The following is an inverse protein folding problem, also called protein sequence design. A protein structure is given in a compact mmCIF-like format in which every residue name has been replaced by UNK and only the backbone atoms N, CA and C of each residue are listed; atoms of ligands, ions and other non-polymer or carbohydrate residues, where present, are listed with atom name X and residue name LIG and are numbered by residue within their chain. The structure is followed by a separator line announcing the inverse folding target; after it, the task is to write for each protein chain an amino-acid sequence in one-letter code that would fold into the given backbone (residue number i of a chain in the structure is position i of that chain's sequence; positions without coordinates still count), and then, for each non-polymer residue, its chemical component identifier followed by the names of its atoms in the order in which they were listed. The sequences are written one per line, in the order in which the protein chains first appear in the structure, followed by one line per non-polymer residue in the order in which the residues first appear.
data_IF_763543733898
#
_entry.id   IF_763543733898
#
_cell.length_a   1.000
_cell.length_b   1.000
_cell.length_c   1.000
_cell.angle_alpha   90.00
_cell.angle_beta   90.00
_cell.angle_gamma   90.00
#
_symmetry.space_group_name_H-M   'P 1'
#
loop_
_entity.id
_entity.type
_entity.pdbx_description
1 polymer ?
#
# COMPACT_ATOMS: atom_id res chain seq x y z
N UNK A 1 -16.99 -7.74 36.55
CA UNK A 1 -17.51 -7.52 35.31
C UNK A 1 -16.82 -6.59 34.61
N UNK A 2 -15.98 -7.11 33.78
CA UNK A 2 -15.36 -6.06 33.13
C UNK A 2 -15.62 -5.87 31.92
N UNK A 3 -16.10 -4.63 31.34
CA UNK A 3 -16.71 -3.99 30.01
C UNK A 3 -15.27 -3.57 29.60
N UNK A 4 -15.51 -4.83 28.34
CA UNK A 4 -13.89 -4.33 27.23
C UNK A 4 -13.59 -2.95 26.44
N UNK A 5 -13.38 -1.86 26.95
CA UNK A 5 -12.61 -0.75 26.07
C UNK A 5 -12.45 -1.28 24.48
N UNK A 6 -12.70 -1.32 23.31
CA UNK A 6 -12.35 -1.50 22.09
C UNK A 6 -10.92 -0.56 21.52
N UNK A 7 -10.16 -0.69 22.16
CA UNK A 7 -8.50 0.18 21.74
C UNK A 7 -8.78 0.06 20.20
N UNK A 8 -9.26 1.15 19.88
CA UNK A 8 -8.93 2.05 18.28
C UNK A 8 -7.37 1.86 18.21
N UNK A 9 -7.36 0.99 17.03
CA UNK A 9 -5.94 1.19 16.19
C UNK A 9 -5.99 2.98 15.78
N UNK A 10 -4.47 2.75 16.21
CA UNK A 10 -4.20 4.40 15.92
C UNK A 10 -3.66 4.25 14.27
N UNK A 11 -3.65 4.66 13.37
CA UNK A 11 -3.43 4.42 11.92
C UNK A 11 -4.67 4.26 10.87
N UNK A 12 -5.60 4.92 11.06
CA UNK A 12 -6.72 4.88 10.13
C UNK A 12 -7.35 5.95 9.67
N UNK A 13 -6.96 6.87 10.33
CA UNK A 13 -7.46 8.44 10.14
C UNK A 13 -6.46 9.69 10.04
N UNK A 14 -6.24 9.52 8.89
CA UNK A 14 -5.89 10.85 7.86
C UNK A 14 -6.96 11.70 8.23
N UNK A 15 -7.38 12.70 8.25
CA UNK A 15 -8.50 13.82 8.10
C UNK A 15 -8.20 14.06 6.84
N UNK A 16 -8.28 13.59 5.55
CA UNK A 16 -8.44 13.62 4.10
C UNK A 16 -8.91 12.43 3.32
N UNK A 17 -10.02 12.22 2.81
CA UNK A 17 -10.62 11.08 1.60
C UNK A 17 -10.94 10.38 2.97
N UNK A 18 -12.40 10.21 2.71
CA UNK A 18 -13.20 9.06 3.39
C UNK A 18 -13.65 8.08 2.21
N UNK A 19 -14.21 7.06 2.40
CA UNK A 19 -14.71 6.30 1.42
C UNK A 19 -15.77 6.65 0.47
N UNK A 20 -16.09 8.16 0.88
CA UNK A 20 -16.78 8.73 -0.28
C UNK A 20 -16.45 9.75 -1.37
N UNK A 21 -14.67 9.78 -1.23
CA UNK A 21 -14.23 10.18 -2.49
C UNK A 21 -13.10 8.98 -2.44
N UNK A 22 -13.40 8.26 -3.12
CA UNK A 22 -12.47 6.83 -3.45
C UNK A 22 -11.31 6.88 -4.02
N UNK A 23 -11.07 7.55 -5.36
CA UNK A 23 -9.75 8.43 -5.98
C UNK A 23 -8.71 8.92 -4.70
N UNK A 24 -9.55 9.99 -3.85
CA UNK A 24 -8.71 10.64 -3.17
C UNK A 24 -8.41 9.92 -1.83
N UNK A 25 -9.15 8.64 -1.52
CA UNK A 25 -8.22 7.79 -0.93
C UNK A 25 -7.28 6.95 -1.45
N UNK A 26 -7.43 6.59 -2.60
CA UNK A 26 -6.30 5.69 -3.18
C UNK A 26 -5.13 6.72 -3.49
N UNK A 27 -5.38 8.31 -3.83
CA UNK A 27 -3.87 8.66 -3.53
C UNK A 27 -3.95 8.77 -2.17
N UNK A 28 -4.32 9.19 -1.07
CA UNK A 28 -4.04 9.17 0.08
C UNK A 28 -3.30 7.88 0.65
N UNK A 29 -3.37 6.82 -0.11
CA UNK A 29 -2.85 5.45 -0.20
C UNK A 29 -1.16 4.98 -0.66
N UNK A 30 -1.37 6.06 -1.97
CA UNK A 30 0.07 6.56 -1.94
C UNK A 30 1.12 7.36 -2.11
N UNK A 31 0.50 7.66 -0.67
CA UNK A 31 1.36 8.77 0.46
C UNK A 31 1.75 8.39 1.84
N UNK A 32 1.03 7.03 1.99
CA UNK A 32 1.09 5.79 2.62
C UNK A 32 2.44 5.45 2.25
N UNK A 33 2.25 4.89 1.52
CA UNK A 33 3.41 4.03 0.50
C UNK A 33 4.54 4.50 0.61
N UNK A 34 4.80 5.87 0.24
CA UNK A 34 5.97 7.04 0.16
C UNK A 34 6.35 6.98 1.59
N UNK A 35 5.79 7.08 2.01
CA UNK A 35 6.44 7.54 3.87
C UNK A 35 6.62 5.95 4.31
N UNK A 36 6.18 4.99 3.71
CA UNK A 36 6.54 3.49 4.47
C UNK A 36 7.86 3.10 3.89
N UNK A 37 7.94 3.30 2.37
CA UNK A 37 9.02 3.63 1.91
C UNK A 37 10.75 4.27 2.81
N UNK A 38 10.10 5.66 2.68
CA UNK A 38 10.97 6.15 3.88
C UNK A 38 11.30 5.99 4.88
N UNK A 39 10.10 5.24 5.51
CA UNK A 39 10.85 4.85 6.89
C UNK A 39 11.56 3.37 6.93
N UNK A 40 11.28 2.59 5.72
CA UNK A 40 12.10 1.57 5.58
C UNK A 40 13.87 2.01 4.87
N UNK A 41 13.95 3.12 4.69
CA UNK A 41 15.37 3.67 4.39
C UNK A 41 16.31 4.00 5.17
N UNK A 42 15.08 4.97 6.40
CA UNK A 42 15.82 5.49 7.12
C UNK A 42 16.53 4.52 8.81
N UNK A 43 15.26 3.73 8.41
CA UNK A 43 15.71 2.14 9.31
C UNK A 43 16.69 1.68 8.78
N UNK A 44 17.44 1.45 7.81
CA UNK A 44 18.25 0.46 7.35
C UNK A 44 19.54 1.84 7.50
N UNK A 45 19.40 2.86 7.53
CA UNK A 45 20.39 4.21 7.91
C UNK A 45 21.09 3.66 9.42
N UNK A 46 19.53 3.64 10.16
CA UNK A 46 19.69 3.80 11.58
C UNK A 46 20.77 2.36 11.98
N UNK A 47 20.56 1.21 11.22
CA UNK A 47 20.74 0.17 11.76
C UNK A 47 21.93 -0.16 11.58
N UNK A 48 22.58 0.75 10.55
CA UNK A 48 24.49 0.95 10.18
C UNK A 48 25.14 1.85 11.44
N UNK A 49 24.45 3.03 11.46
CA UNK A 49 25.13 4.27 12.48
C UNK A 49 24.96 3.66 14.17
N UNK A 50 23.88 3.35 14.56
CA UNK A 50 23.00 3.43 15.88
C UNK A 50 23.11 1.62 16.54
N UNK A 51 22.81 0.94 15.51
CA UNK A 51 22.76 -0.55 15.81
C UNK A 51 20.79 -0.70 15.85
N UNK A 52 20.48 -2.06 16.54
CA UNK A 52 19.48 -2.93 16.86
C UNK A 52 18.32 -2.45 18.08
N UNK A 53 17.84 -1.35 18.51
CA UNK A 53 17.36 -0.98 19.17
C UNK A 53 15.79 -1.05 19.82
N UNK A 54 15.08 -0.56 20.29
CA UNK A 54 13.82 -0.49 20.62
C UNK A 54 12.87 0.20 19.40
N UNK A 55 13.80 1.34 19.02
CA UNK A 55 13.34 2.42 17.88
C UNK A 55 13.16 1.50 17.11
N UNK A 56 14.61 1.12 16.02
CA UNK A 56 14.59 0.56 15.29
C UNK A 56 14.00 -0.97 14.82
N UNK A 57 13.17 -1.52 16.00
CA UNK A 57 12.55 -2.53 15.92
C UNK A 57 11.07 -2.56 15.78
N UNK A 58 10.74 -1.62 16.61
CA UNK A 58 9.30 -0.73 16.21
C UNK A 58 9.15 -0.05 14.42
N UNK A 59 10.28 0.57 14.55
CA UNK A 59 10.23 0.79 12.76
C UNK A 59 9.97 -0.41 12.03
N UNK A 60 10.90 -1.51 12.10
CA UNK A 60 10.37 -2.15 11.33
C UNK A 60 9.22 -3.05 11.59
N UNK A 61 8.58 -2.76 12.54
CA UNK A 61 6.74 -3.44 12.96
C UNK A 61 6.03 -3.03 11.87
N UNK A 62 6.38 -1.26 12.09
CA UNK A 62 5.29 -0.38 11.48
C UNK A 62 5.53 -0.55 9.54
N UNK A 63 6.63 -0.89 9.32
CA UNK A 63 7.02 -0.90 7.55
C UNK A 63 6.14 -2.85 7.54
N UNK A 64 6.68 -3.84 8.65
CA UNK A 64 5.75 -4.83 7.61
C UNK A 64 3.73 -4.44 7.91
N UNK A 65 3.78 -4.09 9.17
CA UNK A 65 2.62 -3.80 9.00
C UNK A 65 1.58 -3.27 8.07
N UNK A 66 2.49 -2.19 7.71
CA UNK A 66 1.67 -1.37 6.16
C UNK A 66 1.90 -2.48 5.36
N UNK A 67 3.07 -3.21 4.58
CA UNK A 67 3.15 -3.86 3.33
C UNK A 67 2.61 -5.42 3.40
N UNK A 68 2.01 -5.88 5.04
CA UNK A 68 1.18 -6.79 5.55
C UNK A 68 0.23 -6.92 5.17
N UNK A 69 -0.41 -5.85 5.42
CA UNK A 69 -2.15 -5.60 4.99
C UNK A 69 -2.55 -4.26 4.26
N UNK A 70 -1.84 -3.12 4.44
CA UNK A 70 -2.32 -1.82 3.96
C UNK A 70 -2.10 -1.78 2.14
N UNK A 71 -0.92 -2.17 1.68
CA UNK A 71 -0.73 -2.15 0.38
C UNK A 71 -1.12 -3.27 0.03
N UNK A 72 -1.50 -4.84 -0.16
CA UNK A 72 -2.22 -5.71 -0.28
C UNK A 72 -3.73 -5.13 -0.76
N UNK A 73 -4.37 -4.47 0.27
CA UNK A 73 -5.79 -3.80 0.30
C UNK A 73 -5.62 -3.00 -0.58
N UNK A 74 -4.84 -2.44 -1.16
CA UNK A 74 -4.60 -0.87 -1.77
C UNK A 74 -4.72 -1.73 -3.19
N UNK A 75 -3.96 -2.77 -3.07
CA UNK A 75 -3.97 -3.19 -4.83
C UNK A 75 -4.76 -4.20 -5.28
N UNK A 76 -5.59 -4.53 -4.42
CA UNK A 76 -6.95 -5.08 -4.18
C UNK A 76 -7.82 -4.24 -4.45
N UNK A 77 -8.32 -2.42 -4.48
CA UNK A 77 -8.84 -1.89 -4.45
C UNK A 77 -9.14 -1.39 -6.22
N UNK A 78 -7.49 -1.51 -6.69
CA UNK A 78 -7.46 -1.15 -7.91
C UNK A 78 -7.80 -2.29 -9.19
N UNK A 79 -7.51 -3.74 -8.37
CA UNK A 79 -7.47 -5.17 -9.37
C UNK A 79 -9.19 -5.04 -9.54
N UNK A 80 -9.73 -4.59 -8.23
CA UNK A 80 -11.19 -4.44 -8.66
C UNK A 80 -12.17 -3.66 -8.96
N UNK A 81 -11.66 -2.53 -9.12
CA UNK A 81 -12.55 -1.15 -9.71
C UNK A 81 -11.75 -0.36 -10.79
N UNK A 82 -10.41 -0.48 -10.55
CA UNK A 82 -9.98 0.72 -11.32
C UNK A 82 -9.52 0.09 -12.98
N UNK A 83 -8.96 -1.66 -12.56
CA UNK A 83 -8.19 -1.48 -13.77
C UNK A 83 -8.95 -2.48 -14.75
N UNK A 84 -10.27 -2.93 -14.09
CA UNK A 84 -11.42 -3.96 -14.68
C UNK A 84 -12.13 -2.75 -15.76
N UNK A 85 -12.55 -1.87 -15.15
CA UNK A 85 -13.08 -0.82 -15.75
C UNK A 85 -12.39 -0.23 -17.18
N UNK A 86 -10.94 0.35 -17.09
CA UNK A 86 -10.03 0.85 -18.03
C UNK A 86 -9.99 -0.52 -19.30
N UNK A 87 -9.69 -1.53 -18.48
CA UNK A 87 -9.60 -2.55 -19.52
C UNK A 87 -10.71 -3.04 -20.38
N UNK A 88 -11.98 -2.67 -20.20
CA UNK A 88 -13.61 -2.97 -20.69
C UNK A 88 -13.51 -1.87 -21.49
N UNK A 89 -13.31 -0.38 -21.35
CA UNK A 89 -13.93 0.96 -21.26
C UNK A 89 -12.87 1.68 -21.92
N UNK A 90 -11.64 1.46 -22.35
CA UNK A 90 -10.52 2.18 -22.38
C UNK A 90 -10.59 2.58 -23.75
N UNK A 91 -10.77 3.63 -24.36
CA UNK A 91 -10.11 3.81 -26.13
C UNK A 91 -8.65 3.82 -25.94
N UNK A 92 -8.18 4.13 -25.03
CA UNK A 92 -6.43 4.29 -25.51
C UNK A 92 -5.97 2.28 -25.44
N UNK A 93 -5.21 2.24 -26.41
CA UNK A 93 -4.86 1.20 -26.30
C UNK A 93 -3.41 0.92 -25.56
N UNK A 94 -2.93 2.03 -25.46
CA UNK A 94 -1.54 2.31 -24.35
C UNK A 94 -1.98 2.21 -22.88
N UNK A 95 -3.15 3.41 -22.20
CA UNK A 95 -3.94 3.02 -21.05
C UNK A 95 -3.89 1.29 -20.72
N UNK A 96 -4.56 0.73 -21.71
CA UNK A 96 -4.96 -0.82 -21.72
C UNK A 96 -3.40 -1.76 -21.19
N UNK A 97 -2.53 -1.45 -21.83
CA UNK A 97 -1.48 -1.62 -21.72
C UNK A 97 -0.77 -1.84 -20.54
N UNK A 98 -0.88 -0.38 -20.41
CA UNK A 98 -0.25 0.19 -19.02
C UNK A 98 -0.89 -0.62 -18.02
N UNK A 99 -1.97 -0.65 -17.57
CA UNK A 99 -2.91 -1.84 -16.83
C UNK A 99 -2.42 -3.28 -16.91
N UNK A 100 -1.87 -3.74 -17.87
CA UNK A 100 -1.69 -5.08 -18.00
C UNK A 100 -0.13 -5.28 -17.12
N UNK A 101 0.44 -3.79 -17.40
CA UNK A 101 1.97 -3.90 -16.77
C UNK A 101 1.91 -4.10 -15.54
N UNK A 102 1.08 -3.04 -14.92
CA UNK A 102 0.42 -2.93 -13.12
C UNK A 102 0.01 -4.09 -12.32
N UNK A 103 -0.34 -5.07 -13.42
CA UNK A 103 -1.37 -6.17 -12.85
C UNK A 103 0.15 -7.38 -12.68
N UNK A 104 1.27 -7.12 -13.28
CA UNK A 104 2.11 -7.81 -13.27
C UNK A 104 3.32 -7.32 -12.08
N UNK A 105 3.41 -5.77 -12.47
CA UNK A 105 3.86 -5.31 -11.55
C UNK A 105 3.47 -5.92 -9.64
N UNK A 106 2.32 -5.84 -9.56
CA UNK A 106 1.55 -6.03 -8.22
C UNK A 106 1.90 -7.75 -7.97
N UNK A 107 1.84 -8.31 -8.92
CA UNK A 107 2.58 -10.07 -8.66
C UNK A 107 4.14 -9.51 -8.13
N UNK A 108 4.89 -9.11 -8.84
CA UNK A 108 6.45 -9.03 -8.39
C UNK A 108 6.65 -8.32 -7.13
N UNK A 109 5.76 -7.22 -7.19
CA UNK A 109 6.06 -6.58 -5.82
C UNK A 109 5.80 -7.77 -4.16
N UNK A 110 4.47 -7.98 -4.63
CA UNK A 110 4.12 -8.74 -3.73
C UNK A 110 5.38 -10.45 -3.30
N UNK A 111 5.57 -11.01 -4.65
CA UNK A 111 7.21 -11.85 -4.67
C UNK A 111 7.88 -11.07 -3.62
N UNK A 112 8.69 -10.05 -4.46
CA UNK A 112 9.37 -9.00 -3.84
C UNK A 112 9.24 -9.00 -2.38
N UNK A 113 8.21 -8.85 -1.72
CA UNK A 113 7.89 -8.34 0.00
C UNK A 113 8.01 -10.12 0.59
N UNK A 114 7.42 -10.73 -0.45
CA UNK A 114 8.01 -12.23 0.25
C UNK A 114 9.17 -12.38 1.23
N UNK A 115 9.65 -12.43 -0.73
CA UNK A 115 11.37 -12.73 -0.40
C UNK A 115 12.26 -11.63 1.01
N UNK A 116 11.47 -10.03 0.97
CA UNK A 116 12.59 -9.02 1.68
C UNK A 116 11.99 -9.13 3.24
N UNK A 117 10.47 -9.99 3.52
CA UNK A 117 9.54 -9.46 5.19
C UNK A 117 10.37 -10.14 5.88
N UNK A 118 11.07 -11.35 5.78
CA UNK A 118 11.74 -12.25 6.88
C UNK A 118 12.61 -11.46 8.00
N UNK A 119 13.65 -10.99 7.08
CA UNK A 119 14.66 -9.86 7.62
C UNK A 119 13.99 -8.94 8.77
N UNK A 120 12.89 -8.16 8.04
CA UNK A 120 12.57 -7.33 8.80
C UNK A 120 11.63 -7.90 9.98
N UNK A 121 11.01 -9.25 9.86
CA UNK A 121 10.23 -9.85 11.03
C UNK A 121 11.14 -10.44 11.95
N UNK A 122 12.40 -10.53 11.78
CA UNK A 122 13.95 -11.05 12.76
C UNK A 122 13.94 -9.82 13.56
N UNK A 123 14.50 -8.93 13.01
CA UNK A 123 14.36 -7.18 13.36
C UNK A 123 13.43 -7.14 14.39
N UNK A 124 11.98 -6.90 13.88
CA UNK A 124 10.76 -6.61 14.77
C UNK A 124 10.88 -7.59 16.58
N UNK A 125 11.39 -8.91 16.12
CA UNK A 125 11.31 -9.73 16.99
C UNK A 125 12.65 -9.96 18.07
N UNK A 126 13.63 -9.32 17.28
CA UNK A 126 15.10 -9.15 18.57
C UNK A 126 15.68 -10.29 17.50
N UNK A 127 15.41 -11.05 17.07
CA UNK A 127 16.26 -12.76 16.70
C UNK A 127 17.33 -12.18 15.62
N UNK A 128 17.40 -10.80 15.05
CA UNK A 128 18.22 -10.54 14.49
C UNK A 128 18.46 -8.65 15.34
N UNK A 129 19.95 -8.39 14.90
CA UNK A 129 20.47 -7.07 15.26
C UNK A 129 20.69 -6.33 13.81
N UNK A 130 21.06 -6.95 12.48
CA UNK A 130 21.42 -6.64 11.45
C UNK A 130 20.95 -7.07 10.86
N UNK A 131 20.74 -6.46 8.99
CA UNK A 131 20.40 -6.91 7.68
C UNK A 131 21.89 -7.68 7.16
N UNK A 132 21.81 -8.74 6.73
CA UNK A 132 23.22 -8.80 5.72
C UNK A 132 22.92 -8.61 4.44
N UNK A 133 23.84 -8.64 3.33
CA UNK A 133 23.85 -8.04 2.00
C UNK A 133 22.42 -8.82 1.55
N UNK A 134 22.46 -9.95 1.45
CA UNK A 134 21.43 -10.51 0.27
C UNK A 134 19.54 -9.71 1.12
N UNK A 135 19.72 -9.47 2.17
CA UNK A 135 18.41 -8.79 2.80
C UNK A 135 18.28 -7.26 2.39
N UNK A 136 19.67 -6.85 2.45
CA UNK A 136 19.97 -5.21 2.31
C UNK A 136 19.43 -5.30 0.68
N UNK A 137 19.65 -6.04 -0.37
CA UNK A 137 19.38 -6.23 -1.81
C UNK A 137 17.84 -6.64 -1.93
N UNK A 138 17.19 -7.57 -0.95
CA UNK A 138 16.25 -7.89 -1.15
C UNK A 138 14.96 -6.62 -1.02
N UNK A 139 15.03 -5.72 0.06
CA UNK A 139 14.56 -4.50 0.48
C UNK A 139 14.54 -3.37 -0.78
N UNK A 140 15.99 -3.47 -1.47
CA UNK A 140 16.45 -2.73 -2.62
C UNK A 140 15.49 -2.83 -3.38
N UNK A 141 15.46 -4.03 -3.97
CA UNK A 141 14.66 -4.41 -4.96
C UNK A 141 12.84 -4.55 -5.14
N UNK A 142 12.84 -4.41 -3.51
CA UNK A 142 11.21 -4.15 -3.41
C UNK A 142 11.35 -2.83 -3.43
N UNK A 143 11.64 -2.24 -3.02
CA UNK A 143 11.56 -0.31 -2.84
C UNK A 143 11.68 0.19 -3.85
N UNK A 144 12.34 -0.33 -5.26
CA UNK A 144 12.68 -0.21 -6.22
C UNK A 144 11.54 -0.21 -7.47
N UNK A 145 10.64 -1.13 -6.54
CA UNK A 145 9.46 -1.40 -7.84
C UNK A 145 7.78 -0.74 -7.82
N UNK A 146 8.16 0.60 -6.60
CA UNK A 146 7.09 1.28 -6.40
C UNK A 146 7.43 2.35 -7.36
N UNK A 147 8.46 3.28 -7.43
CA UNK A 147 8.85 3.94 -8.11
C UNK A 147 8.10 4.59 -9.42
N UNK A 148 8.29 3.60 -10.80
CA UNK A 148 7.38 3.81 -11.63
C UNK A 148 6.57 3.44 -11.56
N UNK A 149 5.59 2.17 -10.87
CA UNK A 149 4.22 1.99 -10.47
C UNK A 149 3.38 3.00 -10.48
N UNK A 150 3.89 3.99 -9.33
CA UNK A 150 2.48 5.00 -8.50
C UNK A 150 2.68 5.94 -9.72
N UNK A 151 3.97 6.31 -10.39
CA UNK A 151 4.10 7.54 -11.25
C UNK A 151 2.79 6.88 -12.32
N UNK A 152 3.02 5.97 -12.83
CA UNK A 152 2.09 5.00 -13.90
C UNK A 152 0.59 5.44 -13.56
N UNK A 153 -0.03 4.87 -12.08
CA UNK A 153 -1.07 5.03 -11.59
C UNK A 153 -1.63 6.77 -11.36
N UNK A 154 -0.86 7.58 -10.69
CA UNK A 154 -1.21 8.65 -10.44
C UNK A 154 -1.11 9.63 -11.66
N UNK A 155 -0.27 9.69 -12.84
CA UNK A 155 -0.64 9.99 -14.24
C UNK A 155 -1.17 9.59 -14.93
N UNK A 156 -1.65 8.35 -15.26
CA UNK A 156 -2.33 8.06 -16.42
C UNK A 156 -3.40 7.09 -15.51
N UNK A 157 -3.04 6.37 -15.24
CA UNK A 157 -4.31 5.04 -14.38
C UNK A 157 -5.49 6.12 -14.32
N UNK A 158 -5.42 6.58 -12.78
CA UNK A 158 -6.38 7.34 -11.96
C UNK A 158 -6.93 8.23 -13.04
N UNK A 159 -6.32 9.01 -13.89
CA UNK A 159 -7.15 9.94 -14.40
C UNK A 159 -7.95 9.74 -15.84
N UNK A 160 -7.19 8.62 -16.18
CA UNK A 160 -8.11 7.99 -17.37
C UNK A 160 -9.63 7.44 -16.64
N UNK A 161 -9.24 6.47 -15.68
CA UNK A 161 -10.34 5.97 -15.28
C UNK A 161 -11.52 6.77 -14.18
N UNK A 162 -11.11 8.24 -14.12
CA UNK A 162 -11.95 8.88 -13.22
C UNK A 162 -12.72 10.11 -14.65
N UNK A 163 -12.12 9.74 -16.17
CA UNK A 163 -12.61 9.78 -17.46
C UNK A 163 -13.98 8.95 -17.64
N UNK A 164 -13.74 7.63 -17.41
CA UNK A 164 -14.87 6.82 -17.69
C UNK A 164 -16.16 6.20 -16.54
N UNK A 165 -15.38 6.38 -15.02
CA UNK A 165 -16.27 5.92 -13.99
C UNK A 165 -17.24 6.93 -14.34
N UNK A 166 -18.68 6.23 -14.13
CA UNK A 166 -19.94 6.54 -13.68
C UNK A 166 -20.46 7.01 -12.31
N UNK A 167 -20.92 7.92 -11.99
CA UNK A 167 -21.11 8.35 -10.31
C UNK A 167 -21.48 7.33 -9.44
N UNK A 168 -22.65 6.39 -9.65
CA UNK A 168 -22.94 5.17 -9.42
C UNK A 168 -21.92 4.07 -9.15
N UNK A 169 -21.06 3.75 -9.70
CA UNK A 169 -19.96 3.12 -9.99
C UNK A 169 -19.12 3.59 -8.58
N UNK A 170 -18.57 4.56 -8.94
CA UNK A 170 -17.50 5.59 -7.95
C UNK A 170 -18.15 5.17 -6.56
N UNK A 171 -19.28 5.59 -6.40
CA UNK A 171 -20.05 5.37 -5.00
C UNK A 171 -20.30 3.63 -4.46
N UNK A 172 -20.58 2.95 -5.39
CA UNK A 172 -20.08 1.61 -5.57
C UNK A 172 -18.81 1.04 -4.92
N UNK A 173 -17.55 1.69 -6.02
CA UNK A 173 -16.58 1.61 -5.49
C UNK A 173 -15.82 1.63 -3.65
N UNK A 174 -16.53 2.88 -3.53
CA UNK A 174 -16.52 3.53 -2.49
C UNK A 174 -17.00 2.61 -0.69
N UNK A 175 -18.10 1.97 -0.90
CA UNK A 175 -18.59 1.28 -0.08
C UNK A 175 -17.97 0.00 -0.26
N UNK A 176 -17.95 -0.64 -1.31
CA UNK A 176 -17.21 -2.01 -1.03
C UNK A 176 -16.04 -1.44 -0.50
N UNK A 177 -15.01 -0.49 -0.55
CA UNK A 177 -13.73 -0.52 -0.12
C UNK A 177 -13.94 -0.44 1.71
N UNK A 178 -14.92 0.73 1.87
CA UNK A 178 -15.02 0.68 3.09
C UNK A 178 -15.68 -0.68 3.97
N UNK A 179 -16.49 -1.58 3.33
CA UNK A 179 -16.79 -2.66 3.81
C UNK A 179 -15.89 -3.92 4.09
N UNK A 180 -14.94 -4.09 3.40
CA UNK A 180 -13.84 -4.66 3.07
C UNK A 180 -12.92 -4.40 4.58
N UNK A 181 -13.15 -3.20 4.39
CA UNK A 181 -12.41 -2.50 6.19
C UNK A 181 -13.16 -2.36 7.17
N UNK A 182 -13.97 -2.98 7.58
CA UNK A 182 -15.22 -3.01 8.56
C UNK A 182 -15.55 -1.47 8.98
N UNK A 183 -14.92 -0.28 8.08
CA UNK A 183 -15.54 1.08 7.94
C UNK A 183 -16.96 1.14 7.51
N UNK A 184 -17.77 2.61 7.63
CA UNK A 184 -19.19 2.39 7.21
C UNK A 184 -18.35 3.96 6.45
N UNK A 185 -19.31 4.16 5.30
CA UNK A 185 -19.28 5.24 4.19
C UNK A 185 -20.29 5.80 4.82
N UNK A 186 -20.07 7.47 4.84
CA UNK A 186 -21.19 8.29 5.13
C UNK A 186 -22.01 7.90 4.44
N UNK A 187 -23.54 7.61 4.98
CA UNK A 187 -24.71 7.06 3.45
C UNK A 187 -25.60 5.87 3.97
N UNK A 188 -25.27 5.11 5.16
CA UNK A 188 -26.08 3.89 5.27
C UNK A 188 -26.27 3.77 6.79
#
# INVERSE_FOLDING_TARGET
MSTGSRVGLPGLHSPGAGFDEPFAMLDACHDRVRRSLALLARLRTYLREQGCDASARQAARDVLRYFDIAAPLHHEDEERHIFPLLLAGSPDPEVTALVRQLQQDHLDMAERWAAARGALQALAEGTAERLDGAAEEALDRFAASYADHLRHEDEAVYPAAQALVDREAERAMGREMAARRGARTAGG
#
